data_IF_955243505337
#
_entry.id   IF_955243505337
#
_cell.length_a   1.000
_cell.length_b   1.000
_cell.length_c   1.000
_cell.angle_alpha   90.00
_cell.angle_beta   90.00
_cell.angle_gamma   90.00
#
_symmetry.space_group_name_H-M   'P 1'
#
loop_
_entity.id
_entity.type
_entity.pdbx_description
1 polymer ?
#
# COMPACT_ATOMS: atom_id res chain seq x y z
N UNK A 1 -27.83 2.25 -14.90
CA UNK A 1 -26.87 3.16 -14.15
C UNK A 1 -25.90 4.39 -14.41
N UNK A 2 -26.07 5.26 -13.92
CA UNK A 2 -25.82 6.54 -14.12
C UNK A 2 -24.85 7.49 -13.11
N UNK A 3 -23.84 8.02 -13.58
CA UNK A 3 -23.04 8.32 -12.90
C UNK A 3 -22.80 10.08 -13.20
N UNK A 4 -22.66 11.04 -11.90
CA UNK A 4 -22.26 11.90 -11.78
C UNK A 4 -21.48 12.95 -12.75
N UNK A 5 -21.44 13.39 -13.57
CA UNK A 5 -20.39 13.82 -13.88
C UNK A 5 -19.73 15.42 -13.05
N UNK A 6 -19.02 16.08 -13.87
CA UNK A 6 -18.14 17.06 -13.54
C UNK A 6 -19.01 18.13 -13.67
N UNK A 7 -19.55 18.49 -14.87
CA UNK A 7 -20.51 19.59 -15.74
C UNK A 7 -22.09 19.12 -14.91
N UNK A 8 -22.19 18.25 -13.63
CA UNK A 8 -23.57 18.05 -13.44
C UNK A 8 -24.53 17.02 -14.08
N UNK A 9 -24.03 16.88 -15.20
CA UNK A 9 -24.65 16.02 -16.15
C UNK A 9 -24.29 14.34 -15.64
N UNK A 10 -25.60 13.59 -15.82
CA UNK A 10 -25.80 12.13 -15.76
C UNK A 10 -25.12 11.13 -16.77
N UNK A 11 -23.60 10.78 -16.78
CA UNK A 11 -23.46 9.69 -17.95
C UNK A 11 -24.42 8.24 -17.49
N UNK A 12 -25.33 7.79 -18.11
CA UNK A 12 -25.63 6.61 -19.00
C UNK A 12 -24.80 5.73 -19.19
N UNK A 13 -24.64 4.26 -19.00
CA UNK A 13 -23.74 3.17 -19.24
C UNK A 13 -24.83 2.89 -20.29
N UNK A 14 -23.93 2.64 -21.45
CA UNK A 14 -24.56 1.86 -22.65
C UNK A 14 -24.56 0.12 -22.07
N UNK A 15 -25.85 -0.24 -22.36
CA UNK A 15 -26.14 -1.57 -22.16
C UNK A 15 -25.09 -2.61 -22.91
N UNK A 16 -24.44 -2.19 -24.37
CA UNK A 16 -23.30 -3.09 -24.62
C UNK A 16 -22.18 -2.75 -24.23
N UNK A 17 -21.55 -1.93 -23.74
CA UNK A 17 -20.22 -1.59 -22.85
C UNK A 17 -20.05 -2.44 -21.52
N UNK A 18 -21.47 -2.42 -20.94
CA UNK A 18 -22.06 -3.12 -19.87
C UNK A 18 -21.18 -4.77 -19.81
N UNK A 19 -22.11 -5.41 -21.02
CA UNK A 19 -22.12 -6.72 -21.62
C UNK A 19 -20.48 -7.02 -21.82
N UNK A 20 -19.60 -6.34 -22.86
CA UNK A 20 -18.34 -6.33 -23.08
C UNK A 20 -17.45 -6.20 -21.74
N UNK A 21 -17.79 -5.30 -20.61
CA UNK A 21 -17.42 -5.55 -19.21
C UNK A 21 -17.10 -6.92 -18.95
N UNK A 22 -18.67 -7.74 -18.74
CA UNK A 22 -18.84 -8.62 -17.64
C UNK A 22 -17.91 -9.95 -18.67
N UNK A 23 -17.86 -10.06 -20.13
CA UNK A 23 -17.27 -10.71 -20.80
C UNK A 23 -15.59 -10.69 -20.15
N UNK A 24 -15.09 -9.83 -20.53
CA UNK A 24 -13.79 -9.29 -20.15
C UNK A 24 -12.89 -9.21 -18.62
N UNK A 25 -14.01 -8.98 -17.10
CA UNK A 25 -13.96 -8.98 -16.16
C UNK A 25 -14.91 -9.82 -15.48
N UNK A 26 -14.49 -11.33 -15.51
CA UNK A 26 -14.91 -12.45 -14.82
C UNK A 26 -14.99 -12.63 -13.53
N UNK A 27 -13.47 -12.60 -12.59
CA UNK A 27 -13.39 -12.42 -11.52
C UNK A 27 -14.22 -11.54 -10.19
N UNK A 28 -14.68 -10.69 -11.02
CA UNK A 28 -15.73 -9.72 -10.35
C UNK A 28 -16.86 -9.16 -10.80
N UNK A 29 -17.53 -8.84 -9.96
CA UNK A 29 -19.24 -8.29 -10.03
C UNK A 29 -19.64 -7.34 -10.65
N UNK A 30 -19.11 -6.96 -11.79
CA UNK A 30 -19.20 -5.93 -12.76
C UNK A 30 -20.51 -4.42 -12.39
N UNK A 31 -21.60 -5.13 -12.18
CA UNK A 31 -22.37 -4.23 -11.99
C UNK A 31 -22.32 -3.75 -10.28
N UNK A 32 -22.15 -4.15 -9.39
CA UNK A 32 -21.66 -4.17 -7.66
C UNK A 32 -20.35 -3.14 -8.26
N UNK A 33 -19.19 -3.09 -8.71
CA UNK A 33 -17.92 -2.35 -9.22
C UNK A 33 -18.74 -0.72 -9.96
N UNK A 34 -19.97 -1.00 -10.70
CA UNK A 34 -20.09 -0.13 -11.49
C UNK A 34 -20.81 1.20 -10.38
N UNK A 35 -21.56 0.39 -9.18
CA UNK A 35 -22.10 1.08 -8.74
C UNK A 35 -21.11 1.83 -6.98
N UNK A 36 -20.12 0.92 -7.00
CA UNK A 36 -18.85 1.20 -6.18
C UNK A 36 -18.31 2.39 -6.70
N UNK A 37 -18.09 2.40 -8.42
CA UNK A 37 -17.29 3.96 -8.77
C UNK A 37 -18.39 4.88 -8.49
N UNK A 38 -19.44 4.81 -9.14
CA UNK A 38 -20.68 5.84 -8.84
C UNK A 38 -20.51 6.18 -7.79
N UNK A 39 -20.60 5.59 -6.57
CA UNK A 39 -20.80 5.94 -5.30
C UNK A 39 -18.92 6.98 -4.48
N UNK A 40 -17.76 6.58 -5.21
CA UNK A 40 -16.74 7.28 -5.74
C UNK A 40 -17.20 8.64 -6.01
N UNK A 41 -17.96 8.84 -7.42
CA UNK A 41 -17.67 10.13 -8.01
C UNK A 41 -18.65 11.23 -7.23
N UNK A 42 -19.82 10.79 -6.15
CA UNK A 42 -20.82 10.96 -5.42
C UNK A 42 -20.12 11.88 -3.88
N UNK A 43 -19.39 10.98 -3.34
CA UNK A 43 -18.48 10.81 -2.20
C UNK A 43 -17.22 12.40 -2.71
N UNK A 44 -16.74 12.41 -3.98
CA UNK A 44 -15.44 13.01 -4.52
C UNK A 44 -15.72 14.10 -5.38
N UNK A 45 -16.89 15.19 -4.88
CA UNK A 45 -17.50 16.28 -5.87
C UNK A 45 -16.23 16.91 -6.77
N UNK A 46 -14.98 17.14 -6.18
CA UNK A 46 -13.87 17.70 -6.73
C UNK A 46 -12.92 16.78 -8.02
N UNK A 47 -13.44 15.45 -7.74
CA UNK A 47 -12.77 14.39 -8.56
C UNK A 47 -13.90 13.40 -9.76
N UNK A 48 -14.80 14.33 -10.20
CA UNK A 48 -15.83 13.68 -10.62
C UNK A 48 -15.41 14.02 -12.11
N UNK A 49 -15.57 12.73 -13.18
CA UNK A 49 -15.12 12.30 -14.27
C UNK A 49 -15.66 13.41 -15.41
N UNK A 50 -15.34 13.65 -17.01
CA UNK A 50 -15.97 14.42 -17.63
C UNK A 50 -16.60 13.57 -18.65
N UNK A 51 -17.43 13.37 -19.26
CA UNK A 51 -18.11 12.89 -20.42
C UNK A 51 -17.13 12.12 -21.35
N UNK A 52 -16.36 12.75 -21.53
CA UNK A 52 -14.62 11.74 -21.78
C UNK A 52 -14.09 10.60 -21.58
N UNK A 53 -14.17 11.25 -19.96
CA UNK A 53 -13.02 10.64 -18.84
C UNK A 53 -13.52 8.73 -18.47
N UNK A 54 -14.82 9.30 -18.15
CA UNK A 54 -16.21 8.34 -17.47
C UNK A 54 -15.39 6.96 -17.92
N UNK A 55 -15.51 6.38 -19.31
CA UNK A 55 -15.44 5.44 -19.57
C UNK A 55 -14.45 4.67 -19.57
N UNK A 56 -12.96 5.76 -19.54
CA UNK A 56 -11.44 5.38 -19.21
C UNK A 56 -11.35 4.95 -17.75
N UNK A 57 -11.79 6.02 -17.03
CA UNK A 57 -12.07 5.93 -15.45
C UNK A 57 -12.77 4.28 -14.90
N UNK A 58 -13.94 3.85 -15.19
CA UNK A 58 -14.54 2.91 -15.26
C UNK A 58 -13.69 1.60 -15.95
N UNK A 59 -13.07 1.69 -17.11
CA UNK A 59 -12.30 -0.03 -17.21
C UNK A 59 -11.36 -0.01 -16.67
N UNK A 60 -10.93 1.35 -15.70
CA UNK A 60 -9.41 1.44 -15.23
C UNK A 60 -9.52 1.00 -13.50
N UNK A 61 -11.03 1.32 -13.57
CA UNK A 61 -11.92 0.72 -12.10
C UNK A 61 -12.00 -1.15 -11.99
N UNK A 62 -12.34 -1.67 -13.05
CA UNK A 62 -12.86 -2.67 -13.04
C UNK A 62 -11.69 -3.56 -13.21
N UNK A 63 -10.48 -3.04 -14.40
CA UNK A 63 -9.34 -4.09 -14.53
C UNK A 63 -8.37 -3.95 -12.90
N UNK A 64 -8.45 -3.32 -12.21
CA UNK A 64 -7.82 -3.23 -10.53
C UNK A 64 -8.90 -4.33 -10.09
N UNK A 65 -10.37 -3.89 -9.96
CA UNK A 65 -11.20 -5.01 -9.05
C UNK A 65 -10.99 -6.39 -9.74
N UNK A 66 -11.10 -6.52 -10.59
CA UNK A 66 -10.62 -8.12 -11.49
C UNK A 66 -9.17 -8.57 -11.07
N UNK A 67 -7.88 -7.77 -10.93
CA UNK A 67 -6.91 -8.27 -10.45
C UNK A 67 -6.65 -8.62 -8.78
N UNK A 68 -7.68 -7.55 -8.09
CA UNK A 68 -7.92 -7.89 -6.75
C UNK A 68 -8.87 -8.91 -6.46
N UNK A 69 -9.55 -9.50 -7.21
CA UNK A 69 -11.25 -10.12 -7.21
C UNK A 69 -11.96 -9.64 -6.25
N UNK A 70 -12.26 -8.44 -5.91
CA UNK A 70 -12.85 -7.30 -4.88
C UNK A 70 -12.68 -5.99 -5.24
N UNK A 71 -13.47 -5.26 -4.49
CA UNK A 71 -13.43 -3.75 -5.24
C UNK A 71 -12.05 -2.51 -4.85
N UNK A 72 -11.52 -2.00 -5.75
CA UNK A 72 -10.22 -1.55 -5.70
C UNK A 72 -10.03 -0.21 -4.34
N UNK A 73 -11.33 -0.11 -3.68
CA UNK A 73 -11.36 0.67 -2.15
C UNK A 73 -10.82 -0.10 -1.03
N UNK A 74 -11.47 -1.32 -0.93
CA UNK A 74 -10.68 -1.96 -0.02
C UNK A 74 -9.23 -1.77 0.53
N UNK A 75 -8.58 -1.87 -0.66
CA UNK A 75 -7.00 -2.82 -1.15
C UNK A 75 -5.94 -1.37 -0.25
N UNK A 76 -6.68 -0.08 -0.68
CA UNK A 76 -5.60 0.79 -0.41
C UNK A 76 -5.26 0.94 1.08
N UNK A 77 -6.48 0.08 2.18
CA UNK A 77 -5.98 0.59 4.13
C UNK A 77 -6.19 -0.85 4.35
N UNK A 78 -5.19 -1.47 3.30
CA UNK A 78 -4.37 -2.87 4.01
C UNK A 78 -3.04 -2.08 4.57
N UNK A 79 -3.09 -1.36 5.81
CA UNK A 79 -1.60 -1.07 6.07
C UNK A 79 -0.84 -2.56 6.02
N UNK A 80 0.44 -1.92 5.64
CA UNK A 80 1.19 -3.43 5.45
C UNK A 80 1.68 -3.74 7.18
N UNK A 81 0.47 -5.06 6.86
CA UNK A 81 0.58 -6.34 7.95
C UNK A 81 1.80 -7.24 7.63
N UNK A 82 2.94 -5.93 8.44
CA UNK A 82 3.87 -7.28 8.17
C UNK A 82 3.53 -8.85 7.94
N UNK A 83 4.24 -9.47 7.04
CA UNK A 83 3.72 -11.19 7.33
C UNK A 83 3.44 -12.14 8.56
N UNK A 84 2.55 -12.42 8.55
CA UNK A 84 2.40 -13.56 10.08
C UNK A 84 3.95 -13.24 10.83
N UNK A 85 4.65 -14.04 10.12
CA UNK A 85 6.27 -14.33 10.13
C UNK A 85 7.34 -13.01 10.40
N UNK A 86 7.28 -11.80 9.66
CA UNK A 86 7.36 -10.45 10.28
C UNK A 86 6.83 -9.82 11.96
N UNK A 87 5.62 -10.38 11.99
CA UNK A 87 4.74 -9.74 13.24
C UNK A 87 5.33 -10.81 14.66
N UNK A 88 5.79 -11.56 14.24
CA UNK A 88 6.19 -12.67 15.04
C UNK A 88 8.14 -11.92 15.52
N UNK A 89 8.55 -11.56 15.29
CA UNK A 89 9.71 -10.62 15.26
C UNK A 89 9.85 -9.33 15.53
N UNK A 90 8.51 -8.58 15.44
CA UNK A 90 8.37 -7.01 16.00
C UNK A 90 8.42 -7.33 17.38
N UNK A 91 9.49 -6.36 18.10
CA UNK A 91 9.44 -6.35 19.35
C UNK A 91 8.88 -4.31 19.76
N UNK A 92 7.89 -4.10 18.72
CA UNK A 92 7.17 -2.92 19.08
C UNK A 92 6.57 -2.82 20.23
N UNK A 93 6.05 -4.34 20.85
CA UNK A 93 5.14 -4.83 22.05
C UNK A 93 6.41 -5.03 23.08
N UNK A 94 6.99 -4.75 23.15
CA UNK A 94 8.24 -5.24 24.26
C UNK A 94 8.40 -4.11 25.04
N UNK A 95 8.22 -3.82 26.27
CA UNK A 95 8.68 -2.69 27.04
C UNK A 95 9.94 -2.05 27.02
N UNK A 96 9.84 -0.63 26.76
CA UNK A 96 11.55 0.20 26.60
C UNK A 96 12.50 -0.51 27.19
N UNK A 97 12.35 -1.18 28.57
CA UNK A 97 13.09 -1.46 29.65
C UNK A 97 14.04 -2.93 28.66
N UNK A 98 12.91 -3.74 28.00
CA UNK A 98 13.24 -4.97 27.80
C UNK A 98 14.06 -5.08 26.25
N UNK A 99 13.51 -4.25 25.63
CA UNK A 99 14.05 -3.78 24.05
C UNK A 99 15.23 -4.37 23.68
N UNK A 100 15.95 -4.05 24.82
CA UNK A 100 17.74 -4.06 24.39
C UNK A 100 18.03 -5.78 24.90
N UNK A 101 17.43 -6.28 25.59
CA UNK A 101 17.66 -7.84 25.83
C UNK A 101 17.05 -8.51 24.46
N UNK A 102 15.82 -7.97 24.55
CA UNK A 102 15.59 -9.37 23.41
C UNK A 102 15.57 -9.08 21.82
N UNK A 103 15.79 -7.57 21.41
CA UNK A 103 16.53 -7.41 20.18
C UNK A 103 18.04 -8.20 20.43
N UNK A 104 19.48 -8.31 21.58
CA UNK A 104 20.04 -9.08 21.53
C UNK A 104 19.73 -10.46 20.84
N UNK A 105 18.92 -10.78 21.59
CA UNK A 105 18.31 -12.44 21.57
C UNK A 105 18.17 -12.60 20.47
N UNK A 106 17.06 -12.07 19.53
CA UNK A 106 16.71 -12.12 18.13
C UNK A 106 17.58 -11.75 17.10
N UNK A 107 18.62 -10.91 17.49
CA UNK A 107 20.08 -10.74 16.57
C UNK A 107 21.02 -11.95 16.92
N UNK A 108 21.22 -12.69 18.22
CA UNK A 108 21.79 -13.54 18.26
C UNK A 108 21.13 -14.76 18.01
N UNK A 109 19.66 -15.26 17.41
CA UNK A 109 19.62 -16.04 17.41
C UNK A 109 19.10 -16.70 15.98
N UNK A 110 18.82 -15.16 15.38
CA UNK A 110 18.07 -15.06 13.98
C UNK A 110 18.87 -14.13 13.08
N UNK A 111 19.47 -13.30 13.77
CA UNK A 111 20.24 -12.59 12.54
C UNK A 111 19.40 -10.84 12.52
N UNK A 112 18.34 -10.97 13.19
CA UNK A 112 17.38 -9.71 12.99
C UNK A 112 16.30 -9.79 13.41
N UNK A 113 15.79 -8.45 14.09
CA UNK A 113 14.23 -7.76 14.12
C UNK A 113 13.67 -7.54 13.44
N UNK A 114 12.44 -7.14 13.84
CA UNK A 114 11.71 -5.97 13.67
C UNK A 114 11.02 -4.79 14.32
N UNK A 115 11.10 -3.70 14.30
CA UNK A 115 10.52 -2.92 14.76
C UNK A 115 9.74 -1.53 14.27
N UNK A 116 8.59 -1.85 14.57
CA UNK A 116 7.25 -0.97 13.86
C UNK A 116 7.50 -1.13 12.34
N UNK A 117 7.63 -2.69 12.20
CA UNK A 117 7.53 -3.23 10.41
C UNK A 117 8.95 -2.57 10.31
N UNK A 118 9.71 -1.86 10.62
CA UNK A 118 11.56 -2.13 10.35
C UNK A 118 12.57 -3.27 11.02
N UNK A 119 12.97 -3.54 9.89
CA UNK A 119 14.47 -4.97 10.03
C UNK A 119 15.58 -3.59 10.64
N UNK A 120 15.74 -4.02 11.95
CA UNK A 120 16.79 -4.29 11.92
C UNK A 120 18.02 -5.48 12.60
N UNK A 121 19.15 -5.47 12.16
CA UNK A 121 20.80 -6.53 12.18
C UNK A 121 21.14 -6.47 13.26
N UNK A 122 21.30 -4.62 14.24
CA UNK A 122 22.01 -4.42 15.26
C UNK A 122 20.81 -4.30 16.35
N UNK A 123 21.58 -4.79 17.65
CA UNK A 123 20.90 -4.27 19.14
C UNK A 123 20.17 -3.42 19.03
N UNK A 124 18.80 -3.04 19.74
CA UNK A 124 18.33 -1.96 19.84
C UNK A 124 18.97 -0.84 21.00
N UNK A 125 19.10 0.71 20.74
CA UNK A 125 19.52 1.06 21.18
C UNK A 125 21.69 1.44 21.19
N UNK A 126 21.92 -0.01 20.80
CA UNK A 126 23.55 0.62 20.44
C UNK A 126 23.98 1.68 19.79
N UNK A 127 24.22 2.72 20.21
CA UNK A 127 24.89 3.67 19.26
C UNK A 127 26.50 2.81 18.54
N UNK A 128 27.23 3.16 17.14
CA UNK A 128 27.99 2.82 17.04
C UNK A 128 29.16 3.45 17.74
N UNK A 129 29.86 3.24 18.60
CA UNK A 129 31.00 3.83 18.69
C UNK A 129 31.89 3.67 17.44
N UNK A 130 31.89 4.63 16.60
CA UNK A 130 32.51 4.67 15.25
C UNK A 130 34.31 4.93 15.85
N UNK A 131 35.19 4.10 15.27
CA UNK A 131 36.31 3.66 15.35
C UNK A 131 37.16 5.25 14.75
N UNK A 132 37.32 6.48 15.10
CA UNK A 132 37.81 7.69 15.13
C UNK A 132 39.28 7.51 14.30
N UNK A 133 39.80 6.28 14.19
CA UNK A 133 40.82 6.19 13.50
C UNK A 133 40.45 5.86 12.10
N UNK A 134 39.47 4.94 11.80
CA UNK A 134 38.70 5.05 10.09
C UNK A 134 38.25 6.20 9.63
N UNK A 135 37.81 7.11 10.67
CA UNK A 135 37.17 8.64 9.60
C UNK A 135 39.08 9.29 9.90
N UNK A 136 40.03 9.44 10.16
CA UNK A 136 41.11 10.21 9.91
C UNK A 136 41.96 9.33 8.56
N UNK A 137 41.86 8.20 8.24
CA UNK A 137 42.32 7.17 7.14
C UNK A 137 41.18 8.01 5.49
N UNK A 138 40.39 7.85 6.06
CA UNK A 138 39.49 8.64 4.46
C UNK A 138 39.90 9.82 4.53
N UNK A 139 40.08 10.81 5.28
CA UNK A 139 40.42 12.04 5.07
C UNK A 139 41.80 12.69 4.51
N UNK A 140 42.70 11.69 4.75
CA UNK A 140 43.94 11.48 3.81
C UNK A 140 43.74 11.01 2.83
N UNK A 141 43.03 10.22 2.07
CA UNK A 141 42.77 9.56 0.68
C UNK A 141 42.49 10.83 0.09
N UNK A 142 41.23 11.96 0.48
CA UNK A 142 40.85 12.60 -0.41
C UNK A 142 41.70 14.05 -0.79
N UNK A 143 43.27 14.45 -0.10
CA UNK A 143 44.05 15.23 -0.14
C UNK A 143 45.49 14.49 -1.06
N UNK A 144 45.03 14.06 -2.26
CA UNK A 144 46.07 13.83 -2.86
C UNK A 144 45.69 13.97 -4.21
#
# INVERSE_FOLDING_TARGET
>A
MEIILKDGSYYEIDQNDLISWQRTYHECNVFHEINAAKEWCQANPSRRKTKRGVRRFLNAWLSKAHKLKGSPFIYNNQEKTNSIKESMYDISWVEEENKLEISKWYVKNKGFYYLDGKKYLEPYGIKKVVNISEKSKALKKNKK
#
